data_IF_714710146056
#
_entry.id   IF_714710146056
#
_cell.length_a   1.000
_cell.length_b   1.000
_cell.length_c   1.000
_cell.angle_alpha   90.00
_cell.angle_beta   90.00
_cell.angle_gamma   90.00
#
_symmetry.space_group_name_H-M   'P 1'
#
loop_
_entity.id
_entity.type
_entity.pdbx_description
1 polymer ?
#
# COMPACT_ATOMS: atom_id res chain seq x y z
N UNK A 1 6.92 -21.35 0.26
CA UNK A 1 5.93 -20.05 0.60
C UNK A 1 5.36 -19.45 -0.30
N UNK A 2 4.04 -18.67 -0.66
CA UNK A 2 3.57 -18.72 -1.56
C UNK A 2 4.28 -16.98 -1.71
N UNK A 3 4.20 -16.71 -3.17
CA UNK A 3 4.54 -15.36 -3.63
C UNK A 3 3.49 -14.55 -3.95
N UNK A 4 1.95 -15.39 -3.10
CA UNK A 4 0.94 -14.51 -3.36
C UNK A 4 0.19 -13.14 -2.59
N UNK A 5 -0.09 -12.39 -3.29
CA UNK A 5 -0.84 -11.04 -2.65
C UNK A 5 -1.52 -10.85 -2.72
N UNK A 6 -2.62 -10.57 -1.92
CA UNK A 6 -4.26 -10.16 -1.52
C UNK A 6 -4.08 -8.93 -1.73
N UNK A 7 -5.55 -8.29 -2.51
CA UNK A 7 -5.59 -7.02 -2.33
C UNK A 7 -7.01 -6.57 -2.25
N UNK A 8 -7.17 -6.20 -1.52
CA UNK A 8 -9.03 -4.95 -0.89
C UNK A 8 -9.24 -4.52 -2.54
N UNK A 9 -10.58 -4.82 -2.70
CA UNK A 9 -11.41 -4.06 -4.02
C UNK A 9 -11.52 -2.59 -3.99
N UNK A 10 -10.86 -1.93 -3.42
CA UNK A 10 -10.39 -0.67 -3.06
C UNK A 10 -9.19 -0.06 -3.47
N UNK A 11 -8.62 -0.97 -3.94
CA UNK A 11 -6.55 -0.78 -4.25
C UNK A 11 -6.74 -0.07 -5.79
N UNK A 12 -7.54 -0.73 -6.71
CA UNK A 12 -7.51 -0.09 -8.04
C UNK A 12 -8.33 1.16 -8.28
N UNK A 13 -9.11 1.93 -7.04
CA UNK A 13 -9.38 3.04 -6.59
C UNK A 13 -8.27 4.00 -6.31
N UNK A 14 -7.47 3.43 -4.82
CA UNK A 14 -6.54 4.44 -4.72
C UNK A 14 -5.52 4.34 -5.32
N UNK A 15 -4.94 3.79 -6.12
CA UNK A 15 -3.75 3.78 -6.86
C UNK A 15 -4.25 4.94 -8.44
N UNK A 16 -5.42 4.89 -8.82
CA UNK A 16 -5.74 5.49 -9.76
C UNK A 16 -6.04 7.16 -9.64
N UNK A 17 -6.15 7.22 -8.33
CA UNK A 17 -6.32 8.56 -7.55
C UNK A 17 -5.15 9.35 -7.37
N UNK A 18 -3.76 8.40 -6.55
CA UNK A 18 -2.63 9.03 -7.06
C UNK A 18 -2.18 8.98 -8.16
N UNK A 19 -2.27 8.27 -9.02
CA UNK A 19 -1.68 8.04 -10.19
C UNK A 19 -1.78 9.47 -10.94
N UNK A 20 -3.36 9.64 -11.02
CA UNK A 20 -4.09 10.72 -11.49
C UNK A 20 -3.49 11.87 -11.21
N UNK A 21 -2.94 12.64 -9.93
CA UNK A 21 -2.32 13.23 -9.53
C UNK A 21 -1.24 13.96 -9.80
N UNK A 22 -0.42 12.60 -9.98
CA UNK A 22 1.00 12.82 -10.75
C UNK A 22 0.98 12.98 -11.93
N UNK A 23 0.04 12.39 -12.51
CA UNK A 23 -0.19 12.68 -14.53
C UNK A 23 -0.56 13.84 -14.69
N UNK A 24 -0.92 14.52 -13.76
CA UNK A 24 -1.00 15.94 -13.99
C UNK A 24 -0.09 16.68 -13.97
N UNK A 25 1.05 16.30 -13.10
CA UNK A 25 1.92 16.96 -13.17
C UNK A 25 2.94 16.58 -14.37
N UNK A 26 3.36 15.55 -14.38
CA UNK A 26 4.43 14.84 -15.45
C UNK A 26 3.62 12.84 -15.70
N UNK A 27 4.01 12.46 -16.65
CA UNK A 27 3.91 11.47 -16.72
C UNK A 27 5.33 10.74 -16.41
N UNK A 28 6.06 11.33 -16.61
CA UNK A 28 7.52 10.59 -15.75
C UNK A 28 7.21 10.32 -14.21
N UNK A 29 6.38 11.46 -13.46
CA UNK A 29 6.46 10.99 -11.88
C UNK A 29 5.55 10.06 -11.63
N UNK A 30 4.55 10.38 -12.70
CA UNK A 30 3.42 9.45 -12.39
C UNK A 30 4.17 7.56 -12.66
N UNK A 31 5.10 7.32 -13.86
CA UNK A 31 5.48 5.95 -13.90
C UNK A 31 6.49 6.04 -12.46
N UNK A 32 7.25 7.05 -12.09
CA UNK A 32 8.03 6.84 -10.76
C UNK A 32 7.48 6.08 -9.93
N UNK A 33 6.17 7.18 -9.57
CA UNK A 33 5.30 6.59 -8.69
C UNK A 33 4.79 5.15 -8.51
N UNK A 34 4.75 4.54 -9.50
CA UNK A 34 4.13 2.81 -10.09
C UNK A 34 5.12 2.09 -9.63
N UNK A 35 6.11 2.48 -10.18
CA UNK A 35 7.98 1.83 -10.08
C UNK A 35 8.05 1.75 -8.34
N UNK A 36 7.79 2.37 -7.28
CA UNK A 36 8.04 2.95 -6.08
C UNK A 36 7.31 1.99 -5.33
N UNK A 37 5.97 2.26 -6.04
CA UNK A 37 4.49 0.81 -5.17
C UNK A 37 5.07 0.10 -5.67
N UNK A 38 5.55 -1.34 -7.13
CA UNK A 38 5.29 -2.33 -7.51
C UNK A 38 6.77 -2.70 -6.47
N UNK A 39 7.62 -1.85 -6.32
CA UNK A 39 9.08 -2.24 -5.57
C UNK A 39 8.60 -2.30 -4.09
N UNK A 40 7.63 -1.56 -3.67
CA UNK A 40 7.38 -2.06 -1.75
C UNK A 40 6.74 -3.50 -2.16
N UNK A 41 5.37 -3.30 -3.07
CA UNK A 41 4.66 -4.49 -2.94
C UNK A 41 5.50 -5.87 -3.18
N UNK A 42 6.50 -5.61 -4.12
CA UNK A 42 7.38 -7.18 -3.96
C UNK A 42 8.43 -7.37 -2.96
N UNK A 43 8.88 -6.29 -1.93
CA UNK A 43 9.07 -6.60 -0.29
C UNK A 43 8.64 -7.15 0.43
N UNK A 44 7.29 -6.71 0.40
CA UNK A 44 5.83 -7.14 1.35
C UNK A 44 5.73 -8.98 0.60
N UNK A 45 5.74 -9.13 -0.33
CA UNK A 45 5.42 -10.28 -1.23
C UNK A 45 6.95 -11.06 -0.50
N UNK A 46 8.04 -10.63 -0.56
CA UNK A 46 9.67 -11.48 -0.32
C UNK A 46 9.60 -11.60 1.39
N UNK A 47 9.29 -10.64 1.70
CA UNK A 47 9.73 -10.34 3.03
C UNK A 47 8.57 -10.01 4.24
N UNK A 48 7.20 -10.40 4.24
CA UNK A 48 6.07 -10.07 4.50
C UNK A 48 6.32 -9.72 6.44
N UNK A 49 6.96 -9.99 7.10
CA UNK A 49 7.06 -9.68 8.29
C UNK A 49 8.50 -8.66 8.91
N UNK A 50 9.03 -8.26 7.30
CA UNK A 50 10.00 -7.32 7.94
C UNK A 50 9.48 -5.78 8.46
N UNK A 51 8.42 -5.26 8.20
CA UNK A 51 7.99 -4.25 8.37
C UNK A 51 7.06 -4.35 9.87
N UNK A 52 7.49 -3.55 10.33
CA UNK A 52 6.59 -3.64 12.13
C UNK A 52 5.00 -3.41 12.03
N UNK A 53 4.34 -4.02 12.66
CA UNK A 53 3.02 -3.74 13.25
C UNK A 53 3.06 -2.65 13.97
N UNK A 54 1.98 -1.75 13.67
CA UNK A 54 1.74 0.05 13.99
C UNK A 54 0.20 -0.31 14.53
N UNK A 55 -0.92 -1.05 14.39
CA UNK A 55 -1.70 -1.03 15.34
C UNK A 55 -2.72 -2.70 15.24
N UNK A 56 -3.21 -2.95 15.81
CA UNK A 56 -3.28 -4.50 15.62
C UNK A 56 -2.58 -5.44 14.93
N UNK A 57 -2.87 -6.04 14.02
CA UNK A 57 -2.09 -6.69 13.08
C UNK A 57 -1.02 -6.02 11.81
N UNK A 58 -1.65 -4.77 11.96
CA UNK A 58 -1.54 -4.22 10.69
C UNK A 58 -0.14 -3.57 10.66
N UNK A 59 0.39 -3.28 9.48
CA UNK A 59 1.87 -2.83 9.03
C UNK A 59 1.86 -1.80 8.30
N UNK A 60 2.60 -0.82 8.09
CA UNK A 60 2.80 0.33 7.07
C UNK A 60 4.07 0.72 6.43
N UNK A 61 3.87 0.42 5.30
CA UNK A 61 5.42 0.52 4.13
C UNK A 61 4.67 2.40 3.86
N UNK A 62 6.26 2.71 3.57
CA UNK A 62 6.37 3.51 3.04
C UNK A 62 6.99 3.48 1.30
N UNK A 63 6.19 3.85 0.80
CA UNK A 63 6.93 3.91 -0.73
C UNK A 63 8.09 5.43 -0.97
N UNK A 64 9.06 4.55 -1.88
CA UNK A 64 10.04 5.52 -2.00
C UNK A 64 10.58 6.79 -2.86
N UNK A 65 10.47 7.65 -2.19
CA UNK A 65 10.41 9.39 -2.60
C UNK A 65 9.28 9.57 -3.08
N UNK A 66 8.29 9.16 -2.23
CA UNK A 66 6.43 9.71 -2.54
C UNK A 66 6.00 9.55 -1.12
N UNK A 67 5.33 10.89 -0.90
CA UNK A 67 4.25 10.59 0.56
C UNK A 67 3.33 10.10 0.60
N UNK A 68 3.45 8.57 0.22
CA UNK A 68 2.45 7.34 0.04
C UNK A 68 2.53 6.27 1.10
N UNK A 69 1.80 5.65 1.39
CA UNK A 69 2.15 4.41 2.22
C UNK A 69 1.01 3.26 1.90
N UNK A 70 1.73 1.88 1.85
CA UNK A 70 1.04 0.45 1.79
C UNK A 70 0.66 0.14 3.00
N UNK A 71 -0.49 -0.32 3.08
CA UNK A 71 -0.93 -0.43 4.65
C UNK A 71 -1.49 -2.19 3.97
N UNK A 72 -0.71 -2.99 4.86
CA UNK A 72 -1.25 -4.76 4.41
C UNK A 72 -1.34 -5.12 5.96
N UNK A 73 -1.79 -6.59 6.24
CA UNK A 73 -1.92 -7.32 7.45
C UNK A 73 -1.87 -8.76 6.54
N UNK A 74 -1.03 -9.65 7.29
CA UNK A 74 -1.11 -11.30 6.70
C UNK A 74 -1.81 -12.12 7.58
N UNK A 75 -2.80 -12.51 6.48
CA UNK A 75 -3.80 -13.89 7.13
C UNK A 75 -3.74 -14.88 5.94
N UNK A 76 -3.49 -16.46 6.75
CA UNK A 76 -2.98 -17.30 6.40
C UNK A 76 -1.63 -17.35 6.07
N UNK A 77 -0.97 -16.65 6.12
CA UNK A 77 0.44 -16.79 5.55
C UNK A 77 0.51 -15.56 4.12
N UNK A 78 -0.94 -15.52 3.85
CA UNK A 78 -0.83 -14.68 2.99
C UNK A 78 -0.81 -12.97 3.01
N UNK A 79 0.32 -12.04 2.28
CA UNK A 79 0.10 -10.43 2.65
C UNK A 79 -1.06 -9.82 1.88
N UNK A 80 -2.34 -9.32 3.17
CA UNK A 80 -3.56 -8.71 2.20
C UNK A 80 -3.29 -7.11 1.96
N UNK A 81 -2.95 -6.49 0.85
CA UNK A 81 -2.54 -5.37 0.67
C UNK A 81 -4.42 -4.62 1.10
N UNK A 82 -4.38 -3.73 1.89
CA UNK A 82 -5.81 -3.17 2.42
C UNK A 82 -5.61 -1.61 2.12
N UNK A 83 -4.69 -0.70 2.12
CA UNK A 83 -4.87 0.45 1.27
C UNK A 83 -3.56 1.36 0.79
N UNK A 84 -3.65 2.24 -0.33
CA UNK A 84 -2.58 2.76 -0.61
C UNK A 84 -2.72 4.15 -0.50
N UNK A 85 -2.41 4.71 0.61
CA UNK A 85 -3.17 5.89 1.05
C UNK A 85 -2.07 7.52 1.38
N UNK A 86 -2.40 8.44 1.24
CA UNK A 86 -0.97 10.28 1.06
C UNK A 86 -0.84 9.67 2.74
N UNK A 87 0.13 9.77 3.02
CA UNK A 87 0.40 9.59 4.14
C UNK A 87 0.03 11.36 5.52
N UNK A 88 -0.69 11.98 4.13
CA UNK A 88 -1.21 13.00 5.37
C UNK A 88 -2.81 12.38 5.93
N UNK A 89 -3.25 11.35 5.10
CA UNK A 89 -4.57 10.75 5.28
C UNK A 89 -4.51 10.68 6.99
N UNK A 90 -5.87 11.24 7.60
CA UNK A 90 -6.44 10.86 8.83
C UNK A 90 -5.84 9.46 9.35
N UNK A 91 -5.99 9.28 10.30
CA UNK A 91 -5.46 7.60 10.76
C UNK A 91 -7.09 6.73 10.99
N UNK A 92 -7.31 7.56 11.17
CA UNK A 92 -9.12 6.61 11.46
C UNK A 92 -9.87 6.58 10.36
N UNK A 93 -9.25 6.75 9.18
CA UNK A 93 -9.59 5.96 8.15
C UNK A 93 -8.75 4.69 7.66
N UNK A 94 -7.16 4.75 8.13
CA UNK A 94 -6.59 3.40 8.32
C UNK A 94 -7.30 2.35 9.35
N UNK A 95 -7.73 2.97 10.09
CA UNK A 95 -8.36 1.63 10.86
C UNK A 95 -9.93 1.23 10.50
N UNK A 96 -10.38 2.15 9.44
CA UNK A 96 -11.23 1.93 8.60
C UNK A 96 -11.57 0.72 7.37
N UNK A 97 -10.39 1.31 7.25
CA UNK A 97 -10.02 0.42 5.97
C UNK A 97 -9.70 -0.63 6.57
N UNK A 98 -8.75 -1.17 7.50
CA UNK A 98 -8.38 -2.30 8.09
C UNK A 98 -9.55 -3.10 8.49
N UNK A 99 -10.56 -2.55 9.11
CA UNK A 99 -11.82 -3.10 10.10
C UNK A 99 -13.07 -3.55 8.93
N UNK A 100 -12.71 -3.72 7.88
CA UNK A 100 -13.79 -3.16 6.61
C UNK A 100 -14.01 -5.12 6.11
N UNK A 101 -13.10 -6.02 6.74
CA UNK A 101 -13.16 -7.29 5.95
C UNK A 101 -14.04 -8.15 5.85
#
# INVERSE_FOLDING_TARGET
>A
MSDDLRFRPQIPFDLAEAITHYESISAGLAIRFRDSVSNVLKQIREFPEMYSVVFDDVRIVRTGGFPYIVQYRIRNNIPCILAVFHSSVDPKRWRERASTE
#
